data_IF_854538038086
#
_entry.id   IF_854538038086
#
_cell.length_a   1.000
_cell.length_b   1.000
_cell.length_c   1.000
_cell.angle_alpha   90.00
_cell.angle_beta   90.00
_cell.angle_gamma   90.00
#
_symmetry.space_group_name_H-M   'P 1'
#
loop_
_entity.id
_entity.type
_entity.pdbx_description
1 polymer ?
#
# COMPACT_ATOMS: atom_id res chain seq x y z
N UNK A 1 -13.67 20.06 -2.53
CA UNK A 1 -13.02 19.34 -3.32
C UNK A 1 -14.82 18.92 -3.78
N UNK A 2 -14.67 19.08 -5.07
CA UNK A 2 -15.86 18.68 -6.31
C UNK A 2 -16.11 16.48 -5.73
N UNK A 3 -17.10 16.53 -6.39
CA UNK A 3 -17.10 15.06 -6.56
C UNK A 3 -16.38 14.35 -7.50
N UNK A 4 -16.41 15.20 -8.30
CA UNK A 4 -15.57 14.96 -9.40
C UNK A 4 -13.90 15.04 -9.34
N UNK A 5 -13.69 15.64 -8.69
CA UNK A 5 -12.06 15.86 -7.81
C UNK A 5 -11.77 14.51 -6.69
N UNK A 6 -12.96 14.35 -6.09
CA UNK A 6 -12.69 13.20 -5.06
C UNK A 6 -12.63 11.77 -6.23
N UNK A 7 -13.28 11.88 -6.78
CA UNK A 7 -13.19 10.40 -7.79
C UNK A 7 -12.29 10.46 -8.60
N UNK A 8 -11.48 11.31 -9.05
CA UNK A 8 -10.21 11.32 -9.36
C UNK A 8 -8.82 11.12 -8.57
N UNK A 9 -8.99 12.21 -6.98
CA UNK A 9 -7.77 11.44 -6.09
C UNK A 9 -8.19 9.66 -5.79
N UNK A 10 -9.08 9.14 -5.59
CA UNK A 10 -9.50 8.26 -5.57
C UNK A 10 -8.88 6.99 -6.39
N UNK A 11 -8.60 7.27 -7.94
CA UNK A 11 -8.39 6.32 -8.90
C UNK A 11 -6.82 6.57 -9.12
N UNK A 12 -6.55 7.63 -8.74
CA UNK A 12 -5.00 7.86 -8.82
C UNK A 12 -4.65 6.95 -8.00
N UNK A 13 -5.03 6.96 -6.36
CA UNK A 13 -4.53 6.26 -5.25
C UNK A 13 -4.47 4.93 -5.67
N UNK A 14 -5.32 4.38 -6.28
CA UNK A 14 -5.64 3.07 -6.52
C UNK A 14 -4.52 2.88 -7.98
N UNK A 15 -4.02 3.42 -8.43
CA UNK A 15 -3.10 3.23 -9.52
C UNK A 15 -1.95 3.21 -8.82
N UNK A 16 -1.79 4.02 -7.85
CA UNK A 16 -0.55 4.34 -7.11
C UNK A 16 -0.65 2.48 -6.52
N UNK A 17 -1.43 2.30 -5.58
CA UNK A 17 -1.43 0.96 -4.71
C UNK A 17 -0.84 -0.08 -5.86
N UNK A 18 -1.51 -0.32 -6.85
CA UNK A 18 -0.74 -1.49 -7.70
C UNK A 18 0.40 -1.39 -8.61
N UNK A 19 0.70 -0.27 -8.12
CA UNK A 19 2.15 0.08 -8.56
C UNK A 19 3.17 -0.51 -7.14
N UNK A 20 2.82 0.34 -6.12
CA UNK A 20 3.68 0.49 -5.12
C UNK A 20 3.56 -0.65 -3.95
N UNK A 21 2.46 -1.67 -4.08
CA UNK A 21 1.78 -3.16 -3.07
C UNK A 21 3.03 -3.75 -3.30
N UNK A 22 3.94 -4.60 -3.93
CA UNK A 22 4.83 -4.77 -3.83
C UNK A 22 6.22 -4.78 -3.20
N UNK A 23 6.36 -3.08 -3.04
CA UNK A 23 7.66 -2.76 -2.91
C UNK A 23 7.91 -2.03 -1.54
N UNK A 24 7.12 -1.90 -1.26
CA UNK A 24 6.51 -1.20 0.51
C UNK A 24 7.25 -2.16 1.45
N UNK A 25 7.54 -2.91 1.94
CA UNK A 25 8.56 -4.06 3.02
C UNK A 25 9.46 -4.10 2.68
N UNK A 26 10.35 -3.98 3.92
CA UNK A 26 11.14 -4.39 4.29
C UNK A 26 12.38 -5.47 3.73
N UNK A 27 13.81 -5.85 4.04
CA UNK A 27 14.18 -6.79 3.03
C UNK A 27 13.78 -7.97 4.53
N UNK A 28 14.08 -7.67 5.89
CA UNK A 28 14.07 -8.12 6.97
C UNK A 28 12.05 -8.34 7.29
N UNK A 29 10.94 -7.74 6.24
CA UNK A 29 9.47 -8.36 6.76
C UNK A 29 9.54 -9.09 5.09
N UNK A 30 10.65 -8.99 4.81
CA UNK A 30 10.47 -10.59 3.30
C UNK A 30 10.73 -11.23 4.07
N UNK A 31 12.10 -11.59 4.13
CA UNK A 31 12.52 -12.64 5.09
C UNK A 31 11.41 -13.21 6.51
N UNK A 32 10.60 -12.36 7.35
CA UNK A 32 9.60 -12.97 8.09
C UNK A 32 8.79 -13.73 6.96
N UNK A 33 8.08 -13.14 6.26
CA UNK A 33 6.87 -13.32 5.52
C UNK A 33 7.46 -14.69 5.10
N UNK A 34 8.39 -14.86 4.65
CA UNK A 34 9.42 -16.39 4.11
C UNK A 34 9.18 -17.42 5.17
N UNK A 35 9.44 -17.62 6.56
CA UNK A 35 9.52 -18.27 7.56
C UNK A 35 8.03 -19.21 7.68
N UNK A 36 7.05 -18.40 7.23
CA UNK A 36 5.44 -19.20 7.21
C UNK A 36 4.48 -18.21 6.49
N UNK A 37 2.85 -19.39 6.69
CA UNK A 37 1.78 -18.54 6.67
C UNK A 37 1.44 -17.38 7.11
N UNK A 38 1.47 -17.70 8.56
CA UNK A 38 1.08 -17.20 10.08
C UNK A 38 1.79 -15.30 9.66
N UNK A 39 3.03 -15.67 9.26
CA UNK A 39 3.96 -14.37 8.97
C UNK A 39 3.28 -13.11 7.80
N UNK A 40 2.88 -14.20 6.45
CA UNK A 40 2.43 -13.66 5.67
C UNK A 40 0.95 -13.03 5.91
N UNK A 41 0.35 -13.76 6.52
CA UNK A 41 -1.28 -12.80 6.93
C UNK A 41 -0.67 -11.37 7.57
N UNK A 42 0.14 -11.53 9.18
CA UNK A 42 0.32 -10.58 9.82
C UNK A 42 0.79 -9.27 8.91
N UNK A 43 1.66 -9.81 7.49
CA UNK A 43 2.38 -8.52 7.39
C UNK A 43 1.56 -8.28 5.93
N UNK A 44 0.52 -8.57 5.30
CA UNK A 44 0.10 -8.60 4.53
C UNK A 44 -1.09 -7.01 5.23
N UNK A 45 -1.76 -6.92 6.12
CA UNK A 45 -1.96 -5.68 7.19
C UNK A 45 -1.36 -4.76 7.21
N UNK A 46 0.13 -4.91 7.28
CA UNK A 46 1.19 -4.08 6.96
C UNK A 46 1.53 -2.89 5.73
N UNK A 47 1.62 -4.00 5.11
CA UNK A 47 1.94 -3.83 3.38
C UNK A 47 0.50 -3.38 2.61
N UNK A 48 -0.26 -3.52 3.69
CA UNK A 48 -1.44 -2.16 2.75
C UNK A 48 -1.27 -0.76 3.81
N UNK A 49 -1.47 -1.43 4.91
CA UNK A 49 -1.28 0.15 5.71
C UNK A 49 -0.41 1.35 5.27
N UNK A 50 0.84 0.33 4.86
CA UNK A 50 2.27 0.89 4.43
C UNK A 50 2.31 1.84 3.13
N UNK A 51 1.22 0.68 2.23
CA UNK A 51 1.16 1.09 0.59
C UNK A 51 -0.26 2.64 0.14
N UNK A 52 -1.11 2.07 1.19
CA UNK A 52 -2.16 2.98 1.08
C UNK A 52 -1.40 4.86 2.08
N UNK A 53 -0.96 4.25 3.25
CA UNK A 53 0.12 5.78 3.83
C UNK A 53 0.97 6.42 2.26
N UNK A 54 1.87 5.73 2.03
CA UNK A 54 2.43 6.35 0.66
C UNK A 54 1.83 6.91 -0.58
N UNK A 55 0.65 5.81 -0.68
CA UNK A 55 -0.50 6.46 -1.75
C UNK A 55 -1.12 7.86 -1.82
N UNK A 56 -1.49 7.28 -0.54
CA UNK A 56 -2.48 8.95 0.35
C UNK A 56 -1.32 10.38 0.38
N UNK A 57 -0.35 9.79 0.89
CA UNK A 57 0.73 11.33 0.77
C UNK A 57 1.32 11.40 -0.81
N UNK A 58 1.25 10.54 -1.38
CA UNK A 58 1.90 10.33 -3.02
C UNK A 58 0.51 11.66 -3.76
N UNK A 59 -0.69 11.42 -3.48
CA UNK A 59 -2.14 12.21 -4.17
C UNK A 59 -2.24 13.45 -3.67
N UNK A 60 -2.10 13.42 -2.60
CA UNK A 60 -2.41 14.64 -1.49
C UNK A 60 -1.30 15.94 -1.58
N UNK A 61 -0.13 15.39 -1.91
CA UNK A 61 0.77 16.29 -1.86
C UNK A 61 0.59 17.40 -3.42
#
# INVERSE_FOLDING_TARGET
>A
MTKNQKQQKKKQICKCVGKNAPTVLSPSELALAAVGSKARTALTGVAVAKTMNACVSEVIK
#
